data_IF_842671757892
#
_entry.id   IF_842671757892
#
_cell.length_a   1.000
_cell.length_b   1.000
_cell.length_c   1.000
_cell.angle_alpha   90.00
_cell.angle_beta   90.00
_cell.angle_gamma   90.00
#
_symmetry.space_group_name_H-M   'P 1'
#
loop_
_entity.id
_entity.type
_entity.pdbx_description
1 polymer ?
#
# COMPACT_ATOMS: atom_id res chain seq x y z
N UNK A 1 16.69 3.82 5.53
CA UNK A 1 15.31 4.00 4.29
C UNK A 1 16.02 5.25 3.70
N UNK A 2 16.44 6.01 4.55
CA UNK A 2 16.93 7.83 4.17
C UNK A 2 18.35 7.53 3.53
N UNK A 3 19.04 6.41 2.95
CA UNK A 3 20.47 5.96 3.04
C UNK A 3 20.30 5.16 1.18
N UNK A 4 19.23 5.05 1.28
CA UNK A 4 18.86 4.49 -0.14
C UNK A 4 18.27 5.57 -1.01
N UNK A 5 17.56 6.08 -0.22
CA UNK A 5 16.88 7.43 -1.20
C UNK A 5 18.35 8.57 -1.97
N UNK A 6 19.04 8.59 -0.42
CA UNK A 6 20.41 9.29 -1.08
C UNK A 6 21.05 8.44 -2.24
N UNK A 7 21.51 7.58 -2.08
CA UNK A 7 22.21 6.72 -3.25
C UNK A 7 21.59 6.09 -4.16
N UNK A 8 20.17 6.11 -4.19
CA UNK A 8 19.49 5.31 -5.55
C UNK A 8 18.77 6.44 -6.03
N UNK A 9 18.48 7.74 -4.95
CA UNK A 9 17.31 8.94 -5.79
C UNK A 9 16.12 8.25 -6.69
N UNK A 10 15.83 8.34 -7.66
CA UNK A 10 15.04 8.19 -8.47
C UNK A 10 14.63 6.87 -8.54
N UNK A 11 15.33 5.26 -8.51
CA UNK A 11 15.22 4.42 -8.80
C UNK A 11 14.82 3.71 -8.01
N UNK A 12 14.93 4.25 -6.15
CA UNK A 12 14.60 3.88 -5.08
C UNK A 12 13.09 4.29 -4.55
N UNK A 13 12.65 5.62 -5.40
CA UNK A 13 11.31 6.08 -5.45
C UNK A 13 10.73 5.37 -6.62
N UNK A 14 11.10 4.95 -7.54
CA UNK A 14 10.45 4.04 -8.71
C UNK A 14 10.55 2.73 -8.23
N UNK A 15 11.42 1.76 -7.75
CA UNK A 15 11.42 0.88 -7.06
C UNK A 15 10.27 0.31 -5.88
N UNK A 16 10.01 1.22 -5.27
CA UNK A 16 9.01 1.34 -4.00
C UNK A 16 7.78 1.59 -4.40
N UNK A 17 7.67 2.72 -5.44
CA UNK A 17 6.24 2.64 -5.94
C UNK A 17 5.63 1.51 -6.96
N UNK A 18 6.99 0.84 -7.61
CA UNK A 18 6.34 -0.81 -8.36
C UNK A 18 6.09 -1.51 -7.84
N UNK A 19 6.91 -1.35 -6.27
CA UNK A 19 6.33 -2.52 -5.59
C UNK A 19 5.08 -2.59 -4.52
N UNK A 20 4.68 -1.02 -4.31
CA UNK A 20 3.59 -1.33 -3.90
C UNK A 20 2.50 -0.91 -5.16
N UNK A 21 2.65 -0.81 -5.83
CA UNK A 21 1.47 -0.90 -7.12
C UNK A 21 1.07 -2.55 -7.40
N UNK A 22 2.35 -3.30 -7.54
CA UNK A 22 2.01 -4.55 -7.78
C UNK A 22 1.67 -5.34 -6.77
N UNK A 23 1.52 -5.29 -5.31
CA UNK A 23 1.00 -5.52 -4.08
C UNK A 23 -0.15 -5.15 -4.20
N UNK A 24 -0.69 -3.62 -3.94
CA UNK A 24 -1.81 -3.58 -4.27
C UNK A 24 -2.63 -3.92 -5.38
N UNK A 25 -2.15 -4.44 -6.16
CA UNK A 25 -2.72 -4.94 -7.47
C UNK A 25 -3.20 -6.09 -7.49
N UNK A 26 -1.84 -6.91 -6.78
CA UNK A 26 -2.06 -8.54 -6.14
C UNK A 26 -3.11 -8.69 -5.40
N UNK A 27 -2.98 -7.95 -4.29
CA UNK A 27 -4.25 -8.67 -3.48
C UNK A 27 -5.38 -7.35 -3.68
N UNK A 28 -5.76 -6.80 -4.56
CA UNK A 28 -7.22 -6.51 -4.72
C UNK A 28 -7.76 -7.52 -6.30
N UNK A 29 -6.69 -8.19 -6.88
CA UNK A 29 -7.23 -8.83 -7.42
C UNK A 29 -7.27 -10.59 -6.63
N UNK A 30 -7.02 -10.56 -5.78
CA UNK A 30 -7.32 -11.47 -4.65
C UNK A 30 -8.86 -11.35 -4.28
N UNK A 31 -9.08 -10.48 -3.42
CA UNK A 31 -10.31 -9.54 -3.59
C UNK A 31 -11.49 -9.86 -4.20
N UNK A 32 -10.56 -9.22 -5.70
CA UNK A 32 -11.88 -9.70 -6.86
C UNK A 32 -12.23 -11.04 -7.86
N UNK A 33 -11.74 -11.78 -7.31
CA UNK A 33 -11.86 -13.29 -7.30
C UNK A 33 -12.47 -14.16 -6.38
N UNK A 34 -12.39 -13.28 -5.28
CA UNK A 34 -13.39 -13.66 -4.27
C UNK A 34 -12.30 -15.15 -3.10
N UNK A 35 -10.72 -14.84 -3.46
CA UNK A 35 -9.85 -15.68 -2.66
C UNK A 35 -9.78 -15.24 -1.42
N UNK A 36 -10.30 -13.94 -1.10
CA UNK A 36 -10.00 -13.28 0.12
C UNK A 36 -11.45 -12.75 0.19
N UNK A 37 -11.63 -12.59 1.83
CA UNK A 37 -13.10 -11.67 2.17
C UNK A 37 -12.82 -10.75 3.19
N UNK A 38 -13.49 -9.55 3.33
CA UNK A 38 -13.35 -8.98 4.86
C UNK A 38 -12.65 -9.28 6.16
N UNK A 39 -13.62 -10.44 6.01
CA UNK A 39 -13.01 -11.56 7.57
C UNK A 39 -11.68 -11.97 7.52
N UNK A 40 -11.50 -12.51 6.01
CA UNK A 40 -10.33 -12.71 5.95
C UNK A 40 -8.83 -12.11 6.03
N UNK A 41 -9.09 -10.72 6.30
CA UNK A 41 -8.49 -9.55 6.75
C UNK A 41 -7.38 -9.77 7.93
N UNK A 42 -5.81 -9.76 7.42
CA UNK A 42 -5.29 -9.87 8.89
C UNK A 42 -5.35 -8.50 10.02
N UNK A 43 -5.33 -9.00 11.00
CA UNK A 43 -5.99 -7.94 12.37
C UNK A 43 -5.30 -6.51 12.31
N UNK A 44 -4.45 -6.29 11.77
CA UNK A 44 -4.09 -5.12 11.66
C UNK A 44 -4.38 -4.28 10.44
N UNK A 45 -5.10 -4.98 9.54
CA UNK A 45 -6.20 -4.33 8.29
C UNK A 45 -7.24 -3.68 8.60
N UNK A 46 -8.10 -4.91 9.55
CA UNK A 46 -9.30 -4.64 10.29
C UNK A 46 -9.17 -3.40 11.22
N UNK A 47 -8.26 -3.30 12.35
CA UNK A 47 -7.89 -2.93 13.16
C UNK A 47 -7.45 -1.22 12.36
N UNK A 48 -6.75 -1.21 11.04
CA UNK A 48 -6.52 0.30 10.42
C UNK A 48 -8.18 0.70 9.70
N UNK A 49 -9.02 -0.48 9.46
CA UNK A 49 -10.35 0.15 9.00
C UNK A 49 -11.13 0.77 10.13
N UNK A 50 -11.49 0.03 12.06
CA UNK A 50 -11.75 0.13 12.80
C UNK A 50 -11.18 1.68 13.40
N UNK A 51 -9.96 2.00 13.25
CA UNK A 51 -9.48 3.37 13.41
C UNK A 51 -9.50 4.31 12.91
N UNK A 52 -10.27 4.15 11.33
CA UNK A 52 -10.47 5.04 10.14
C UNK A 52 -12.14 5.86 10.69
N UNK A 53 -12.74 4.37 11.40
CA UNK A 53 -13.95 4.51 11.75
C UNK A 53 -14.24 5.45 12.75
N UNK A 54 -13.40 5.19 13.80
CA UNK A 54 -13.36 6.38 14.95
C UNK A 54 -12.61 7.68 14.98
N UNK A 55 -11.94 7.75 13.57
CA UNK A 55 -11.22 9.47 13.81
C UNK A 55 -12.42 9.93 12.55
N UNK A 56 -13.33 9.16 11.83
CA UNK A 56 -14.49 9.83 11.07
C UNK A 56 -15.04 9.98 12.21
N UNK A 57 -15.88 9.83 13.43
CA UNK A 57 -16.84 9.91 14.06
C UNK A 57 -15.77 11.24 14.94
N UNK A 58 -14.98 11.56 14.74
CA UNK A 58 -14.34 12.73 15.37
C UNK A 58 -14.52 14.00 14.39
N UNK A 59 -14.68 13.47 13.06
CA UNK A 59 -14.56 15.00 11.78
C UNK A 59 -15.80 15.68 12.47
N UNK A 60 -15.78 16.89 11.73
CA UNK A 60 -16.88 17.56 11.60
C UNK A 60 -17.69 17.36 10.55
N UNK A 61 -19.13 17.43 10.97
CA UNK A 61 -20.37 17.14 9.83
C UNK A 61 -19.68 16.99 8.51
N UNK A 62 -19.84 17.88 7.78
CA UNK A 62 -19.43 18.53 6.21
C UNK A 62 -18.34 17.00 6.00
N UNK A 63 -17.42 17.11 6.56
CA UNK A 63 -16.42 15.75 6.20
C UNK A 63 -17.37 14.65 6.66
N UNK A 64 -17.79 13.98 7.58
CA UNK A 64 -18.54 13.09 8.08
C UNK A 64 -19.09 12.73 6.62
N UNK A 65 -20.11 14.00 5.86
CA UNK A 65 -21.23 13.59 5.19
C UNK A 65 -20.50 12.93 3.84
N UNK A 66 -19.21 13.58 4.00
CA UNK A 66 -18.04 12.95 2.64
C UNK A 66 -17.45 12.05 2.51
N UNK A 67 -17.09 11.60 3.73
CA UNK A 67 -16.75 9.67 4.25
C UNK A 67 -18.10 8.84 4.26
N UNK A 68 -19.29 9.26 4.76
CA UNK A 68 -20.49 8.55 4.33
C UNK A 68 -20.68 8.53 2.99
N UNK A 69 -20.52 9.57 2.41
CA UNK A 69 -20.51 9.24 0.59
C UNK A 69 -20.00 8.21 0.06
N UNK A 70 -18.46 8.01 0.62
CA UNK A 70 -17.36 7.57 -0.06
C UNK A 70 -17.98 6.11 0.58
N UNK A 71 -18.41 5.62 1.77
CA UNK A 71 -18.98 4.17 2.29
C UNK A 71 -20.19 4.04 1.71
N UNK A 72 -21.21 4.67 1.30
CA UNK A 72 -22.49 4.06 0.31
C UNK A 72 -21.70 4.41 -1.28
N UNK A 73 -20.73 4.51 -1.29
CA UNK A 73 -20.18 4.16 -2.97
C UNK A 73 -19.50 2.76 -2.81
N UNK A 74 -18.92 2.47 -1.73
CA UNK A 74 -18.37 1.41 -1.40
C UNK A 74 -19.18 0.21 -1.50
N UNK A 75 -20.48 0.44 -0.61
CA UNK A 75 -21.80 -0.47 -0.53
C UNK A 75 -22.19 -0.62 -2.26
N UNK A 76 -22.21 -0.15 -3.06
CA UNK A 76 -23.12 -0.04 -4.22
C UNK A 76 -22.15 -0.83 -5.46
N UNK A 77 -20.78 0.05 -5.21
CA UNK A 77 -19.57 -0.58 -6.23
C UNK A 77 -18.73 -1.78 -5.70
N UNK A 78 -19.09 -2.84 -6.35
CA UNK A 78 -18.31 -4.62 -6.04
C UNK A 78 -16.46 -4.25 -5.81
N UNK A 79 -16.50 -3.44 -7.06
CA UNK A 79 -14.64 -3.11 -7.60
C UNK A 79 -14.44 -2.33 -6.21
N UNK A 80 -14.94 -1.02 -6.20
CA UNK A 80 -14.31 -0.26 -4.97
C UNK A 80 -14.40 -0.91 -4.13
N UNK A 81 -15.25 -1.46 -3.40
CA UNK A 81 -15.17 -2.25 -2.09
C UNK A 81 -13.80 -3.07 -1.93
N UNK A 82 -13.58 -3.82 -3.41
CA UNK A 82 -12.44 -4.91 -3.35
C UNK A 82 -11.41 -3.85 -3.29
N UNK A 83 -11.22 -2.74 -4.14
CA UNK A 83 -9.99 -2.06 -3.86
C UNK A 83 -9.65 -1.47 -2.90
N UNK A 84 -11.04 -0.52 -1.84
CA UNK A 84 -10.69 -0.16 -0.74
C UNK A 84 -9.98 -1.45 0.36
N UNK A 85 -10.57 -2.61 -0.08
CA UNK A 85 -9.98 -3.79 1.04
C UNK A 85 -8.32 -4.04 0.30
N UNK A 86 -8.37 -4.04 -0.29
CA UNK A 86 -7.36 -4.30 -1.07
C UNK A 86 -6.29 -3.72 -0.06
N UNK A 87 -6.34 -1.98 -0.33
CA UNK A 87 -5.30 -0.88 -0.10
C UNK A 87 -5.53 -0.97 1.45
N UNK A 88 -6.26 -1.08 2.41
CA UNK A 88 -6.10 -1.22 3.80
C UNK A 88 -5.26 -2.65 4.30
N UNK A 89 -5.45 -3.78 3.45
CA UNK A 89 -4.57 -4.38 3.39
C UNK A 89 -3.43 -4.76 3.03
N UNK A 90 -2.93 -3.86 2.19
CA UNK A 90 -1.58 -3.33 2.01
C UNK A 90 -1.09 -2.29 2.82
N UNK A 91 -1.33 -1.66 3.84
CA UNK A 91 -0.69 -1.21 4.98
C UNK A 91 -0.10 -1.74 5.67
N UNK A 92 -0.59 -3.13 6.42
CA UNK A 92 -0.12 -3.95 6.95
C UNK A 92 1.08 -4.57 6.06
N UNK A 93 1.34 -4.65 4.99
CA UNK A 93 2.60 -5.02 3.98
C UNK A 93 3.08 -4.37 3.63
N UNK A 94 3.16 -2.85 4.41
CA UNK A 94 4.48 -1.67 4.60
C UNK A 94 5.87 -1.94 4.99
N UNK A 95 5.85 -3.01 5.91
CA UNK A 95 7.65 -2.67 6.59
C UNK A 95 7.95 -3.75 5.78
N UNK A 96 7.11 -5.19 5.13
CA UNK A 96 8.00 -5.75 4.35
C UNK A 96 8.05 -5.17 2.39
N UNK A 97 7.00 -4.72 2.63
CA UNK A 97 7.31 -3.87 1.49
C UNK A 97 8.75 -2.69 1.36
N UNK A 98 8.93 -2.43 2.69
CA UNK A 98 10.16 -1.51 2.22
C UNK A 98 11.44 -2.41 2.70
N UNK A 99 11.44 -3.62 3.42
CA UNK A 99 12.48 -4.47 3.20
C UNK A 99 12.85 -4.93 1.64
N UNK A 100 11.77 -5.45 0.83
CA UNK A 100 11.66 -5.64 -0.38
C UNK A 100 12.25 -4.76 -1.20
N UNK A 101 12.01 -3.67 -1.10
CA UNK A 101 12.73 -2.35 -1.54
C UNK A 101 13.98 -2.21 -1.71
N UNK A 102 14.32 -2.21 -0.59
CA UNK A 102 15.96 -2.14 0.20
C UNK A 102 16.66 -3.26 -0.49
N UNK A 103 16.11 -4.39 -0.71
CA UNK A 103 16.87 -5.70 -0.80
C UNK A 103 16.75 -5.69 -2.86
N UNK A 104 15.81 -5.00 -3.25
CA UNK A 104 15.55 -4.84 -5.06
C UNK A 104 16.15 -4.04 -5.22
N UNK A 105 16.22 -2.89 -4.84
CA UNK A 105 16.81 -1.31 -5.55
C UNK A 105 18.10 -1.37 -6.32
N UNK A 106 18.94 -2.33 -5.38
CA UNK A 106 20.34 -2.34 -5.88
C UNK A 106 20.29 -2.86 -6.74
N UNK A 107 19.86 -4.22 -7.30
CA UNK A 107 19.51 -5.52 -8.54
C UNK A 107 19.19 -4.35 -9.48
N UNK A 108 17.93 -3.59 -9.26
CA UNK A 108 17.75 -2.65 -10.41
C UNK A 108 18.41 -1.80 -10.93
N UNK A 109 19.21 -1.11 -9.81
CA UNK A 109 19.98 0.36 -10.33
C UNK A 109 21.11 -0.43 -10.96
N UNK A 110 22.02 -1.61 -10.68
CA UNK A 110 22.99 -2.35 -11.58
C UNK A 110 22.37 -2.75 -13.14
N UNK A 111 21.03 -3.02 -12.98
CA UNK A 111 20.36 -3.74 -13.99
C UNK A 111 19.88 -2.15 -15.25
N UNK A 112 19.64 -1.51 -14.91
CA UNK A 112 19.66 0.19 -14.92
C UNK A 112 20.81 0.65 -15.56
N UNK A 113 22.50 0.12 -14.97
CA UNK A 113 23.39 0.92 -15.06
C UNK A 113 23.14 1.83 -14.47
N UNK A 114 22.92 2.37 -13.57
CA UNK A 114 22.66 3.35 -12.39
C UNK A 114 23.19 3.52 -10.88
N UNK A 115 23.80 2.13 -11.29
CA UNK A 115 24.57 1.60 -9.64
C UNK A 115 25.55 2.74 -8.99
N UNK A 116 25.89 3.32 -7.84
CA UNK A 116 26.96 3.88 -7.27
C UNK A 116 27.89 2.83 -7.17
N UNK A 117 29.15 3.11 -7.23
CA UNK A 117 30.50 2.55 -7.34
C UNK A 117 30.42 2.02 -6.04
N UNK A 118 30.96 0.64 -5.65
CA UNK A 118 30.87 -0.16 -4.59
C UNK A 118 31.51 0.58 -3.24
N UNK A 119 31.16 0.66 -2.13
CA UNK A 119 32.15 1.02 -0.79
C UNK A 119 33.26 0.00 -1.01
N UNK A 120 34.32 0.67 -0.79
CA UNK A 120 35.70 -0.06 -0.42
C UNK A 120 35.01 -0.82 0.93
N UNK A 121 35.74 -2.21 0.94
CA UNK A 121 35.29 -2.81 2.11
C UNK A 121 36.03 -2.13 3.60
#
# INVERSE_FOLDING_TARGET
>A
FKEMWRRYGLVAVGTYFGIYVATLGGLYLVFDYGFMTASDMPAGAAHAGDTLQALVERLPDWAQAKVNALYAKMQQEPGFRNFVLAWLTTKVTEPVRVLATVGITPRIARALGRAPKKLPK
#
